data_IF_274853015842
#
_entry.id   IF_274853015842
#
_cell.length_a   1.000
_cell.length_b   1.000
_cell.length_c   1.000
_cell.angle_alpha   90.00
_cell.angle_beta   90.00
_cell.angle_gamma   90.00
#
_symmetry.space_group_name_H-M   'P 1'
#
loop_
_entity.id
_entity.type
_entity.pdbx_description
1 polymer ?
#
# COMPACT_ATOMS: atom_id res chain seq x y z
N UNK A 1 -20.96 45.66 -12.25
CA UNK A 1 -21.08 44.35 -12.38
C UNK A 1 -19.51 43.79 -12.17
N UNK A 2 -18.08 44.13 -12.42
CA UNK A 2 -16.84 43.12 -13.03
C UNK A 2 -16.37 43.65 -11.41
N UNK A 3 -16.40 44.46 -10.74
CA UNK A 3 -15.86 45.17 -9.49
C UNK A 3 -16.48 43.80 -8.26
N UNK A 4 -17.84 43.30 -8.48
CA UNK A 4 -18.75 43.08 -7.37
C UNK A 4 -18.21 41.05 -7.19
N UNK A 5 -17.43 40.63 -8.97
CA UNK A 5 -17.20 39.53 -8.89
C UNK A 5 -15.75 39.44 -8.37
N UNK A 6 -14.82 40.42 -8.64
CA UNK A 6 -13.65 39.95 -8.44
C UNK A 6 -13.46 40.10 -6.50
N UNK A 7 -14.18 41.01 -5.95
CA UNK A 7 -14.36 40.75 -4.55
C UNK A 7 -14.81 39.89 -4.02
N UNK A 8 -15.52 38.92 -4.59
CA UNK A 8 -16.39 37.60 -4.30
C UNK A 8 -15.23 36.17 -4.69
N UNK A 9 -14.70 36.52 -5.76
CA UNK A 9 -13.48 35.97 -5.59
C UNK A 9 -12.13 36.05 -4.51
N UNK A 10 -12.07 37.40 -4.19
CA UNK A 10 -10.82 37.68 -3.37
C UNK A 10 -11.92 37.11 -1.88
N UNK A 11 -13.02 36.99 -1.95
CA UNK A 11 -13.25 36.84 -0.38
C UNK A 11 -13.62 35.19 -0.32
N UNK A 12 -13.75 34.82 -1.50
CA UNK A 12 -13.87 32.73 -1.51
C UNK A 12 -12.26 32.80 -1.14
N UNK A 13 -10.94 32.92 -1.96
CA UNK A 13 -9.82 32.60 -2.01
C UNK A 13 -9.60 32.47 -0.22
N UNK A 14 -9.52 33.87 0.06
CA UNK A 14 -9.41 33.83 1.77
C UNK A 14 -10.08 33.10 2.22
N UNK A 15 -11.58 32.69 2.48
CA UNK A 15 -12.07 31.67 3.18
C UNK A 15 -11.57 30.38 2.67
N UNK A 16 -11.15 30.37 1.63
CA UNK A 16 -10.47 28.84 1.21
C UNK A 16 -8.76 28.79 2.24
N UNK A 17 -8.05 29.49 1.66
CA UNK A 17 -6.70 29.88 2.46
C UNK A 17 -7.07 29.45 3.87
N UNK A 18 -8.26 30.22 4.55
CA UNK A 18 -8.02 30.03 6.27
C UNK A 18 -8.93 28.33 6.34
N UNK A 19 -9.58 28.60 5.57
CA UNK A 19 -9.78 27.10 5.87
C UNK A 19 -8.96 25.63 6.01
N UNK A 20 -7.69 25.72 4.84
CA UNK A 20 -7.02 25.00 4.67
C UNK A 20 -5.95 25.06 6.01
N UNK A 21 -5.59 26.43 6.23
CA UNK A 21 -5.02 26.71 7.29
C UNK A 21 -5.62 26.06 8.82
N UNK A 22 -6.70 26.03 9.21
CA UNK A 22 -7.54 25.90 10.07
C UNK A 22 -7.52 23.91 10.00
N UNK A 23 -7.37 23.50 8.88
CA UNK A 23 -7.45 21.89 8.67
C UNK A 23 -5.79 21.57 9.01
N UNK A 24 -4.55 22.39 8.34
CA UNK A 24 -3.89 21.61 9.06
C UNK A 24 -3.38 21.52 10.50
N UNK A 25 -3.47 22.92 10.45
CA UNK A 25 -3.53 22.84 12.16
C UNK A 25 -3.96 21.57 13.13
N UNK A 26 -4.70 21.35 12.64
CA UNK A 26 -5.99 20.19 13.15
C UNK A 26 -5.01 18.99 13.10
N UNK A 27 -5.06 18.44 11.64
CA UNK A 27 -4.74 17.02 11.38
C UNK A 27 -3.05 16.89 11.34
N UNK A 28 -2.16 18.41 11.83
CA UNK A 28 -0.69 17.81 12.36
C UNK A 28 -0.96 17.78 13.82
N UNK A 29 -1.95 18.52 14.61
CA UNK A 29 -2.17 18.23 16.20
C UNK A 29 -2.95 16.81 16.82
N UNK A 30 -3.60 16.48 15.67
CA UNK A 30 -4.46 15.07 15.69
C UNK A 30 -3.08 13.72 15.29
N UNK A 31 -2.60 14.10 14.44
CA UNK A 31 -1.63 13.16 13.93
C UNK A 31 -0.19 12.93 14.99
N UNK A 32 -0.04 14.03 15.28
CA UNK A 32 1.01 14.02 16.53
C UNK A 32 0.75 13.70 17.84
N UNK A 33 -0.84 13.91 18.35
CA UNK A 33 -0.84 13.15 19.10
C UNK A 33 -1.07 11.93 19.24
N UNK A 34 -1.83 11.16 18.24
CA UNK A 34 -2.27 9.68 17.21
C UNK A 34 -0.51 9.26 18.16
N UNK A 35 0.09 9.71 17.52
CA UNK A 35 1.70 8.76 16.90
C UNK A 35 2.74 8.79 18.11
N UNK A 36 2.63 10.11 18.91
CA UNK A 36 2.92 9.86 20.51
C UNK A 36 2.16 8.94 21.48
N UNK A 37 0.82 8.84 21.19
CA UNK A 37 0.25 7.85 21.90
C UNK A 37 0.72 6.61 21.75
N UNK A 38 1.07 6.42 20.28
CA UNK A 38 0.96 4.86 19.96
C UNK A 38 2.81 4.78 19.92
N UNK A 39 3.66 5.66 19.91
CA UNK A 39 5.21 5.33 20.48
C UNK A 39 5.00 4.69 22.06
N UNK A 40 4.30 5.72 22.64
CA UNK A 40 4.18 5.12 24.46
C UNK A 40 4.23 4.39 24.18
N UNK A 41 2.73 3.68 23.78
CA UNK A 41 2.45 2.42 23.78
C UNK A 41 3.65 1.24 23.26
N UNK A 42 4.45 1.59 22.21
CA UNK A 42 5.46 0.36 22.11
C UNK A 42 6.10 0.68 23.01
N UNK A 43 6.72 1.40 23.66
CA UNK A 43 7.74 1.59 24.97
C UNK A 43 7.17 0.63 26.07
N UNK A 44 6.04 -0.08 25.83
CA UNK A 44 5.39 -0.55 27.11
C UNK A 44 5.45 -2.03 26.76
N UNK A 45 5.57 -2.42 25.41
CA UNK A 45 5.65 -3.70 25.26
C UNK A 45 6.71 -4.50 25.79
N UNK A 46 6.29 -5.28 26.32
CA UNK A 46 7.45 -6.85 27.12
C UNK A 46 7.02 -8.25 26.41
N UNK A 47 7.84 -8.85 25.34
CA UNK A 47 7.55 -9.63 25.00
C UNK A 47 7.12 -9.85 23.65
N UNK A 48 6.77 -11.07 23.23
CA UNK A 48 6.31 -11.55 21.91
C UNK A 48 4.51 -11.24 22.45
N UNK A 49 4.23 -10.60 20.94
CA UNK A 49 2.63 -10.23 20.71
C UNK A 49 2.64 -10.92 19.89
N UNK A 50 3.16 -11.56 18.62
CA UNK A 50 2.88 -12.70 17.80
C UNK A 50 3.04 -14.05 18.57
N UNK A 51 2.31 -14.96 18.91
CA UNK A 51 1.74 -15.78 18.85
C UNK A 51 1.91 -16.97 17.76
N UNK A 52 2.50 -17.20 17.25
CA UNK A 52 3.10 -18.52 16.41
C UNK A 52 2.14 -19.55 16.50
N UNK A 53 0.55 -19.65 16.37
CA UNK A 53 -0.39 -20.87 16.11
C UNK A 53 0.21 -21.40 14.75
N UNK A 54 0.39 -23.06 15.43
CA UNK A 54 0.95 -24.06 14.67
C UNK A 54 -0.18 -24.80 13.61
N UNK A 55 -1.30 -23.78 12.98
CA UNK A 55 -2.49 -23.56 12.68
C UNK A 55 -2.07 -23.43 10.92
N UNK A 56 -2.57 -24.15 9.66
CA UNK A 56 -2.23 -24.38 8.70
C UNK A 56 -2.49 -23.27 7.50
N UNK A 57 -2.43 -22.36 8.10
CA UNK A 57 -2.61 -21.06 7.05
C UNK A 57 -1.24 -20.01 7.39
N UNK A 58 -0.17 -20.49 6.90
CA UNK A 58 0.80 -20.02 7.49
C UNK A 58 0.92 -18.10 6.75
N UNK A 59 0.12 -17.29 7.04
CA UNK A 59 0.13 -15.81 7.02
C UNK A 59 1.14 -15.06 7.31
N UNK A 60 1.73 -14.38 5.66
CA UNK A 60 2.73 -13.50 6.00
C UNK A 60 2.33 -12.31 5.90
N UNK A 61 2.48 -11.42 7.02
CA UNK A 61 2.24 -9.45 6.51
C UNK A 61 3.79 -9.39 5.86
N UNK A 62 3.43 -8.82 4.92
CA UNK A 62 5.41 -8.11 4.25
C UNK A 62 5.07 -6.79 3.92
N UNK A 63 5.89 -5.93 4.29
CA UNK A 63 5.67 -4.03 3.53
C UNK A 63 7.02 -4.24 4.11
N UNK A 64 7.22 -2.82 2.87
CA UNK A 64 8.98 -2.38 2.94
C UNK A 64 8.56 -0.99 3.68
N UNK A 65 9.53 -0.25 3.79
CA UNK A 65 9.73 1.34 4.17
C UNK A 65 11.01 2.08 3.90
N UNK A 66 11.39 3.00 3.66
CA UNK A 66 12.26 4.11 3.01
C UNK A 66 12.38 5.39 4.08
N UNK A 67 14.26 5.68 3.99
CA UNK A 67 14.67 7.19 4.20
C UNK A 67 13.62 7.96 5.64
N UNK A 68 13.05 8.82 5.96
CA UNK A 68 12.93 8.94 7.36
C UNK A 68 11.30 8.40 7.71
N UNK A 69 10.85 7.76 6.67
CA UNK A 69 9.78 6.74 6.90
C UNK A 69 9.67 5.77 7.94
N UNK A 70 10.94 5.45 7.94
CA UNK A 70 11.26 4.10 8.60
C UNK A 70 11.29 4.45 10.30
N UNK A 71 11.27 5.92 10.70
CA UNK A 71 11.46 6.28 12.09
C UNK A 71 9.99 7.21 12.38
N UNK A 72 9.51 7.51 10.99
CA UNK A 72 8.18 8.48 11.07
C UNK A 72 7.08 7.39 11.51
N UNK A 73 6.65 6.94 10.31
CA UNK A 73 5.25 6.17 10.17
C UNK A 73 5.56 4.73 10.08
N UNK A 74 6.41 3.64 10.26
CA UNK A 74 6.55 3.10 9.92
C UNK A 74 6.23 1.76 11.28
N UNK A 75 6.91 2.77 12.62
CA UNK A 75 6.30 2.44 14.15
C UNK A 75 4.93 2.43 14.36
N UNK A 76 4.22 3.32 14.22
CA UNK A 76 2.56 3.41 13.76
C UNK A 76 1.93 2.11 13.51
N UNK A 77 2.54 2.42 12.08
CA UNK A 77 1.91 0.93 11.22
C UNK A 77 1.96 -0.21 11.75
N UNK A 78 3.09 -0.54 12.33
CA UNK A 78 3.59 -1.82 12.73
C UNK A 78 2.73 -1.65 14.05
N UNK A 79 2.66 -1.23 14.66
CA UNK A 79 1.90 -1.57 16.13
C UNK A 79 0.02 -1.55 15.43
N UNK A 80 -0.35 -1.29 14.53
CA UNK A 80 -1.65 -1.55 13.85
C UNK A 80 -2.06 -2.61 13.30
N UNK A 81 -0.55 -3.66 12.98
CA UNK A 81 -0.65 -4.62 12.47
C UNK A 81 -0.45 -5.81 13.69
N UNK A 82 0.10 -5.46 14.73
CA UNK A 82 0.31 -5.84 16.14
C UNK A 82 -1.21 -6.07 16.80
N UNK A 83 -1.83 -4.78 16.26
CA UNK A 83 -3.26 -5.11 17.12
C UNK A 83 -4.69 -5.67 16.50
N UNK A 84 -4.21 -6.99 15.30
CA UNK A 84 -5.08 -7.13 14.28
C UNK A 84 -5.79 -8.41 15.35
N UNK A 85 -7.17 -9.03 15.32
CA UNK A 85 -7.91 -9.65 15.26
C UNK A 85 -7.53 -11.10 15.03
N UNK A 86 -7.15 -11.08 14.19
CA UNK A 86 -6.44 -12.67 13.26
C UNK A 86 -4.94 -12.08 13.26
N UNK A 87 -3.94 -12.94 14.30
CA UNK A 87 -2.83 -12.45 14.17
C UNK A 87 -2.03 -13.10 12.90
N UNK A 88 -1.21 -12.56 12.27
CA UNK A 88 -0.33 -13.31 11.07
C UNK A 88 0.78 -14.14 11.53
N UNK A 89 1.12 -14.98 10.81
CA UNK A 89 2.30 -15.78 11.51
C UNK A 89 3.53 -15.18 11.56
N UNK A 90 3.88 -14.31 10.35
CA UNK A 90 5.21 -13.36 10.63
C UNK A 90 4.48 -11.94 10.23
N UNK A 91 5.02 -10.97 10.56
CA UNK A 91 5.36 -9.86 10.11
C UNK A 91 6.76 -9.58 9.52
N UNK A 92 6.94 -9.29 8.30
CA UNK A 92 8.30 -8.75 7.79
C UNK A 92 7.89 -7.41 7.12
N UNK A 93 9.69 -6.53 7.32
CA UNK A 93 9.70 -5.36 6.88
C UNK A 93 10.93 -5.48 6.25
N UNK A 94 11.01 -5.38 4.66
CA UNK A 94 12.22 -5.22 3.75
C UNK A 94 12.67 -3.68 4.14
N UNK A 95 13.65 -3.79 4.40
CA UNK A 95 14.64 -2.22 4.14
C UNK A 95 16.01 -2.64 3.16
N UNK A 96 16.33 -1.77 2.82
CA UNK A 96 17.52 -1.45 1.61
C UNK A 96 19.00 -1.74 2.56
N UNK A 97 19.50 -2.61 2.33
CA UNK A 97 20.62 -2.86 3.01
C UNK A 97 21.66 -1.74 2.64
N UNK A 98 21.72 -0.68 2.07
CA UNK A 98 22.52 0.01 1.76
C UNK A 98 22.54 1.07 2.89
N UNK A 99 21.44 1.78 3.34
CA UNK A 99 20.89 2.55 4.47
C UNK A 99 20.49 2.18 5.29
N UNK A 100 20.04 0.41 6.09
CA UNK A 100 19.64 -0.28 6.43
C UNK A 100 20.26 -1.49 7.27
N UNK A 101 20.60 -1.77 8.46
CA UNK A 101 21.09 -3.22 9.08
C UNK A 101 20.38 -3.65 10.88
N UNK A 102 20.39 -4.38 11.26
CA UNK A 102 20.20 -4.69 12.62
C UNK A 102 20.82 -3.69 13.17
N UNK A 103 21.78 -3.02 13.28
CA UNK A 103 22.56 -1.95 14.33
C UNK A 103 21.98 -0.97 14.20
N UNK A 104 21.55 -0.17 13.07
CA UNK A 104 21.03 1.30 13.22
C UNK A 104 19.35 1.72 12.84
N UNK A 105 18.56 0.30 13.22
CA UNK A 105 17.42 0.32 13.21
C UNK A 105 16.96 2.01 14.37
N UNK A 106 15.93 2.66 14.14
CA UNK A 106 15.62 3.67 15.31
C UNK A 106 14.92 2.65 16.17
N UNK A 107 14.90 3.61 17.41
CA UNK A 107 15.19 2.83 18.75
C UNK A 107 13.47 2.17 18.63
N UNK A 108 12.25 2.75 18.84
CA UNK A 108 10.95 1.94 18.43
C UNK A 108 10.91 0.97 17.65
N UNK A 109 11.95 0.39 16.68
CA UNK A 109 11.81 -0.70 15.79
C UNK A 109 12.56 -2.08 16.54
N UNK A 110 13.52 -1.70 17.89
CA UNK A 110 14.25 -2.56 18.58
C UNK A 110 12.58 -3.43 19.13
N UNK A 111 12.10 -2.39 19.98
CA UNK A 111 10.88 -3.10 20.44
C UNK A 111 9.47 -3.42 19.60
N UNK A 112 9.37 -3.12 18.31
CA UNK A 112 8.37 -4.08 17.61
C UNK A 112 9.13 -5.52 17.55
N UNK A 113 10.47 -5.74 17.27
CA UNK A 113 11.22 -6.75 17.12
C UNK A 113 11.14 -7.63 18.23
N UNK A 114 11.56 -7.17 19.61
CA UNK A 114 11.19 -7.88 20.91
C UNK A 114 9.73 -8.34 20.66
N UNK A 115 8.56 -7.57 20.31
CA UNK A 115 7.22 -8.56 19.53
C UNK A 115 6.74 -9.20 18.78
N UNK A 116 7.34 -9.37 18.14
CA UNK A 116 8.08 -10.53 17.22
C UNK A 116 7.92 -10.20 15.84
N UNK A 117 7.91 -8.85 15.11
CA UNK A 117 8.14 -8.15 13.94
C UNK A 117 9.89 -8.75 13.37
N UNK A 118 9.87 -8.94 12.01
CA UNK A 118 11.48 -9.58 11.52
C UNK A 118 11.42 -8.21 10.33
N UNK A 119 12.75 -8.18 10.77
CA UNK A 119 13.51 -6.98 9.89
C UNK A 119 14.31 -7.83 9.14
N UNK A 120 13.92 -7.58 8.12
CA UNK A 120 15.25 -8.21 6.72
C UNK A 120 15.89 -7.28 5.61
N UNK A 121 16.72 -7.34 4.78
CA UNK A 121 17.15 -6.08 4.15
C UNK A 121 17.94 -7.37 3.30
N UNK A 122 17.80 -6.31 2.06
CA UNK A 122 17.81 -6.35 0.78
C UNK A 122 18.18 -5.24 -0.43
N UNK A 123 18.79 -5.65 -1.64
CA UNK A 123 19.15 -4.67 -2.63
C UNK A 123 17.30 -3.12 -2.47
N UNK A 124 18.03 -2.49 -3.01
CA UNK A 124 16.50 -1.46 -3.44
C UNK A 124 16.51 -1.45 -4.82
N UNK A 125 14.91 -2.51 -4.38
CA UNK A 125 13.81 -2.59 -5.82
C UNK A 125 12.42 -1.85 -5.64
N UNK A 126 12.87 -0.23 -4.79
CA UNK A 126 11.95 0.78 -4.28
C UNK A 126 10.83 -0.52 -3.80
N UNK A 127 9.49 0.50 -4.22
CA UNK A 127 7.91 -0.68 -3.36
C UNK A 127 7.96 -2.56 -3.62
N UNK A 128 8.57 -2.46 -4.12
CA UNK A 128 8.83 -4.05 -4.71
C UNK A 128 9.38 -4.92 -3.94
N UNK A 129 10.08 -4.43 -2.53
CA UNK A 129 10.68 -4.59 -1.35
C UNK A 129 9.38 -5.28 -0.87
N UNK A 130 8.35 -4.87 -0.94
CA UNK A 130 7.30 -5.32 -0.03
C UNK A 130 6.53 -6.64 -0.77
N UNK A 131 6.77 -6.77 -1.89
CA UNK A 131 6.01 -8.53 -2.39
C UNK A 131 7.28 -9.69 -2.73
N UNK A 132 8.20 -8.97 -3.35
CA UNK A 132 9.07 -9.99 -4.42
C UNK A 132 9.93 -10.51 -3.52
N UNK A 133 10.78 -10.10 -2.16
CA UNK A 133 11.48 -11.07 -1.42
C UNK A 133 10.91 -11.60 -1.06
N UNK A 134 9.65 -11.61 -0.17
CA UNK A 134 8.94 -12.43 0.61
C UNK A 134 8.40 -13.56 -0.10
N UNK A 135 7.94 -13.82 -1.31
CA UNK A 135 7.75 -14.36 -2.61
C UNK A 135 8.57 -15.47 -2.89
N UNK A 136 10.18 -14.84 -2.97
CA UNK A 136 11.16 -15.85 -2.82
C UNK A 136 11.50 -16.87 -1.86
N UNK A 137 11.58 -16.31 -0.39
CA UNK A 137 11.63 -16.87 0.72
C UNK A 137 10.17 -17.99 0.86
N UNK A 138 9.07 -17.36 0.45
CA UNK A 138 8.27 -18.46 1.61
C UNK A 138 7.01 -18.31 0.04
N UNK A 139 7.49 -19.37 -0.81
CA UNK A 139 6.73 -19.43 -2.25
C UNK A 139 4.91 -20.10 -1.78
N UNK A 140 5.06 -20.78 -0.75
CA UNK A 140 4.04 -21.43 -0.31
C UNK A 140 3.27 -20.90 0.58
N UNK A 141 3.39 -19.78 1.17
CA UNK A 141 2.60 -19.05 2.25
C UNK A 141 1.54 -18.07 1.18
N UNK A 142 0.95 -17.46 2.25
CA UNK A 142 -0.53 -16.44 2.11
C UNK A 142 0.27 -15.12 2.12
N UNK A 143 0.38 -14.56 1.37
CA UNK A 143 1.27 -13.54 1.36
C UNK A 143 0.48 -12.27 1.37
N UNK A 144 0.44 -11.39 2.82
CA UNK A 144 -0.39 -10.27 2.69
C UNK A 144 0.62 -9.10 2.69
N UNK A 145 0.39 -8.13 1.29
CA UNK A 145 1.70 -6.60 1.73
C UNK A 145 0.33 -5.87 1.91
N UNK A 146 0.81 -4.66 2.50
CA UNK A 146 0.44 -3.57 3.25
C UNK A 146 2.15 -2.42 3.16
N UNK A 147 1.37 -1.02 3.45
CA UNK A 147 2.24 0.04 2.69
C UNK A 147 2.62 0.36 4.56
N UNK A 148 3.71 1.00 5.12
CA UNK A 148 4.23 1.58 5.77
C UNK A 148 3.97 3.02 6.21
N UNK A 149 2.89 3.67 6.03
CA UNK A 149 2.65 5.07 6.79
C UNK A 149 0.50 4.93 6.59
N UNK A 150 0.43 3.58 7.09
CA UNK A 150 -0.99 3.42 7.34
C UNK A 150 -1.67 2.82 8.96
N UNK A 151 -2.50 3.57 9.50
CA UNK A 151 -2.94 2.53 10.48
C UNK A 151 -4.16 1.33 10.08
N UNK A 152 -4.02 0.44 9.74
CA UNK A 152 -4.68 -0.45 9.29
C UNK A 152 -5.55 -0.83 10.68
N UNK A 153 -7.15 -1.31 10.15
CA UNK A 153 -8.18 -1.73 10.59
C UNK A 153 -7.75 -3.08 11.27
N UNK A 154 -8.18 -3.12 12.52
CA UNK A 154 -7.70 -4.07 13.62
C UNK A 154 -8.52 -5.57 13.00
N UNK A 155 -9.14 -5.67 11.78
CA UNK A 155 -10.16 -6.08 10.93
C UNK A 155 -9.25 -6.99 9.84
N UNK A 156 -8.50 -6.17 9.60
CA UNK A 156 -8.09 -6.29 8.06
C UNK A 156 -7.70 -7.93 7.51
N UNK A 157 -6.58 -8.03 8.64
CA UNK A 157 -6.41 -9.81 8.38
C UNK A 157 -7.67 -10.51 8.38
N UNK A 158 -8.63 -10.51 9.23
CA UNK A 158 -10.04 -11.29 9.08
C UNK A 158 -10.87 -11.18 7.85
N UNK A 159 -11.00 -10.00 7.70
CA UNK A 159 -11.35 -9.90 6.56
C UNK A 159 -10.95 -10.37 4.60
N UNK A 160 -9.48 -10.24 4.75
CA UNK A 160 -8.82 -11.14 3.83
C UNK A 160 -9.11 -12.26 3.61
N UNK A 161 -8.67 -13.15 4.85
CA UNK A 161 -8.90 -14.30 5.02
C UNK A 161 -10.23 -15.03 5.02
N UNK A 162 -11.54 -14.18 5.36
CA UNK A 162 -12.58 -14.66 4.89
C UNK A 162 -12.94 -15.04 3.53
N UNK A 163 -12.61 -13.62 2.85
CA UNK A 163 -12.77 -13.32 1.22
C UNK A 163 -12.29 -14.52 0.57
N UNK A 164 -10.78 -14.67 1.00
CA UNK A 164 -9.86 -15.89 0.85
C UNK A 164 -10.80 -17.22 0.59
N UNK A 165 -11.74 -17.90 1.95
CA UNK A 165 -12.06 -18.78 2.29
C UNK A 165 -12.98 -19.31 1.30
N UNK A 166 -13.74 -18.30 0.42
CA UNK A 166 -14.75 -18.07 -0.02
C UNK A 166 -14.64 -18.33 -1.76
N UNK A 167 -12.82 -17.87 -1.90
CA UNK A 167 -12.84 -18.05 -3.44
C UNK A 167 -12.15 -19.01 -3.56
N UNK A 168 -11.61 -19.20 -4.97
CA UNK A 168 -11.06 -20.38 -5.74
C UNK A 168 -10.13 -20.80 -5.62
N UNK A 169 -9.18 -19.81 -4.39
CA UNK A 169 -7.62 -20.47 -3.82
C UNK A 169 -7.09 -19.78 -4.64
N UNK A 170 -7.24 -19.64 -5.96
CA UNK A 170 -6.62 -18.48 -6.97
C UNK A 170 -6.81 -16.76 -7.35
N UNK A 171 -7.40 -16.64 -6.28
CA UNK A 171 -7.64 -15.17 -6.21
C UNK A 171 -7.06 -14.27 -5.27
N UNK A 172 -6.47 -12.77 -6.08
CA UNK A 172 -5.65 -11.81 -5.26
C UNK A 172 -6.41 -11.31 -4.99
N UNK A 173 -6.68 -10.90 -3.21
CA UNK A 173 -7.69 -10.23 -2.73
C UNK A 173 -7.50 -9.03 -2.02
N UNK A 174 -8.24 -7.71 -2.43
CA UNK A 174 -7.46 -6.44 -1.85
C UNK A 174 -9.11 -5.76 -1.33
N UNK A 175 -8.02 -4.74 -0.34
CA UNK A 175 -9.52 -4.23 0.34
C UNK A 175 -9.36 -2.59 -0.86
N UNK A 176 -8.53 -2.10 -1.57
CA UNK A 176 -8.42 -1.16 -2.34
C UNK A 176 -8.60 -1.51 -3.40
N UNK A 177 -9.15 -0.82 -4.68
CA UNK A 177 -9.34 -1.22 -6.11
C UNK A 177 -9.29 0.14 -7.18
N UNK A 178 -8.97 -0.21 -7.84
CA UNK A 178 -8.95 0.94 -9.20
C UNK A 178 -9.88 -0.21 -10.28
N UNK A 179 -11.21 0.30 -11.01
CA UNK A 179 -11.64 -0.54 -12.56
C UNK A 179 -11.15 -0.14 -13.35
N UNK A 180 -10.43 -0.54 -13.80
CA UNK A 180 -9.76 -1.20 -15.20
C UNK A 180 -10.39 -0.37 -16.76
N UNK A 181 -10.39 0.97 -17.09
CA UNK A 181 -11.15 1.25 -18.09
C UNK A 181 -10.59 0.95 -19.51
N UNK A 182 -11.49 0.47 -20.47
CA UNK A 182 -11.58 -0.15 -21.25
C UNK A 182 -12.72 0.45 -22.08
N UNK A 183 -12.06 0.90 -23.57
CA UNK A 183 -12.98 1.50 -25.13
C UNK A 183 -12.31 0.53 -26.27
N UNK A 184 -13.34 0.66 -26.78
CA UNK A 184 -13.06 -0.12 -28.15
C UNK A 184 -11.98 -1.17 -28.25
N UNK A 185 -12.29 -2.02 -27.36
CA UNK A 185 -11.21 -3.60 -27.09
C UNK A 185 -9.73 -2.97 -26.61
N UNK A 186 -9.91 -1.87 -25.92
CA UNK A 186 -7.95 -1.09 -25.82
C UNK A 186 -8.24 -0.90 -24.24
N UNK A 187 -7.69 -0.88 -23.66
CA UNK A 187 -7.07 -0.13 -22.09
C UNK A 187 -6.92 1.73 -22.63
N UNK A 188 -7.66 1.70 -21.84
CA UNK A 188 -7.61 3.62 -21.49
C UNK A 188 -6.29 4.13 -21.20
N UNK A 189 -5.81 5.33 -20.74
CA UNK A 189 -4.46 5.78 -19.87
C UNK A 189 -5.07 5.64 -18.02
N UNK A 190 -4.06 5.35 -17.90
CA UNK A 190 -4.31 4.75 -16.22
C UNK A 190 -4.73 5.96 -15.53
N UNK A 191 -4.68 7.34 -15.70
CA UNK A 191 -5.36 8.66 -15.31
C UNK A 191 -7.06 8.70 -16.06
N UNK A 192 -7.39 7.25 -16.44
CA UNK A 192 -8.96 7.67 -16.80
C UNK A 192 -9.75 5.95 -16.22
N UNK A 193 -8.93 5.87 -15.49
CA UNK A 193 -9.34 4.50 -14.46
C UNK A 193 -10.04 5.05 -13.15
N UNK A 194 -11.16 4.16 -12.96
CA UNK A 194 -12.24 4.84 -12.08
C UNK A 194 -11.74 4.32 -10.78
N UNK A 195 -10.99 4.86 -9.78
CA UNK A 195 -11.04 4.58 -8.47
C UNK A 195 -12.57 3.93 -7.94
N UNK A 196 -12.60 2.83 -6.86
CA UNK A 196 -13.68 2.31 -5.93
C UNK A 196 -14.58 1.47 -6.75
N UNK A 197 -14.31 1.77 -8.39
CA UNK A 197 -15.09 0.78 -9.76
C UNK A 197 -14.92 -0.64 -9.07
N UNK A 198 -15.94 -1.05 -8.48
CA UNK A 198 -15.73 -2.57 -7.89
C UNK A 198 -16.79 -3.29 -9.38
N UNK A 199 -17.21 -2.63 -9.84
CA UNK A 199 -18.51 -2.74 -11.19
C UNK A 199 -17.39 -3.28 -12.86
N UNK A 200 -16.63 -2.64 -12.63
CA UNK A 200 -15.70 -2.62 -13.69
C UNK A 200 -15.15 -4.17 -14.30
N UNK A 201 -15.14 -4.81 -15.38
CA UNK A 201 -14.56 -5.58 -15.92
C UNK A 201 -13.48 -6.96 -15.66
N UNK A 202 -12.66 -5.69 -15.29
CA UNK A 202 -11.35 -5.88 -15.02
C UNK A 202 -10.84 -4.86 -13.65
N UNK A 203 -10.21 -5.44 -12.60
CA UNK A 203 -9.98 -4.52 -11.35
C UNK A 203 -8.45 -4.65 -11.06
N UNK A 204 -7.32 -3.43 -11.16
CA UNK A 204 -6.38 -3.46 -10.87
C UNK A 204 -6.48 -3.16 -9.18
N UNK A 205 -5.83 -3.85 -7.89
CA UNK A 205 -6.05 -4.05 -6.75
C UNK A 205 -5.09 -3.03 -6.20
N UNK A 206 -4.96 -2.00 -5.13
CA UNK A 206 -4.11 -0.69 -5.00
C UNK A 206 -3.67 -1.23 -3.33
N UNK A 207 -2.38 -1.18 -2.92
CA UNK A 207 -1.64 -2.02 -2.16
C UNK A 207 -2.35 -1.34 -0.84
N UNK A 208 -2.33 0.04 -1.31
CA UNK A 208 -2.16 0.90 0.53
C UNK A 208 -3.43 0.37 1.38
N UNK A 209 -4.60 -0.35 0.74
CA UNK A 209 -5.68 -1.01 1.13
C UNK A 209 -4.87 -2.09 1.77
N UNK A 210 -4.16 -2.81 1.75
CA UNK A 210 -3.97 -4.34 1.90
C UNK A 210 -4.30 -5.41 0.88
N UNK A 211 -3.26 -6.04 0.36
CA UNK A 211 -3.66 -7.24 -0.64
C UNK A 211 -2.92 -8.41 -0.33
N UNK A 212 -4.25 -9.75 -0.25
CA UNK A 212 -3.63 -10.77 -0.18
C UNK A 212 -3.25 -11.63 -1.61
N UNK A 213 -2.03 -12.21 -1.61
CA UNK A 213 -1.21 -13.04 -2.64
C UNK A 213 -1.87 -14.50 -2.27
N UNK A 214 -2.58 -15.43 -2.79
CA UNK A 214 -2.40 -16.83 -2.72
C UNK A 214 -0.53 -17.47 -3.07
N UNK A 215 -0.56 -18.33 -2.45
CA UNK A 215 0.46 -19.11 -2.85
C UNK A 215 0.42 -19.82 -4.14
N UNK A 216 1.74 -19.71 -4.89
CA UNK A 216 1.84 -20.03 -6.29
C UNK A 216 0.87 -19.59 -7.40
N UNK A 217 0.38 -18.54 -7.06
CA UNK A 217 -0.77 -17.69 -7.69
C UNK A 217 0.24 -16.99 -9.01
N UNK A 218 1.51 -16.59 -8.90
CA UNK A 218 2.18 -16.01 -10.20
C UNK A 218 3.19 -17.28 -10.44
N UNK A 219 3.34 -16.67 -11.61
CA UNK A 219 4.41 -17.72 -12.41
C UNK A 219 5.86 -17.03 -12.22
N UNK A 220 7.23 -17.59 -12.36
CA UNK A 220 8.45 -17.08 -12.03
C UNK A 220 8.79 -15.48 -12.77
N UNK A 221 7.91 -14.99 -13.45
CA UNK A 221 8.37 -13.57 -14.11
C UNK A 221 7.97 -12.40 -13.49
N UNK A 222 7.01 -12.86 -12.24
CA UNK A 222 6.91 -11.71 -11.38
C UNK A 222 8.55 -11.40 -10.73
N UNK A 223 9.46 -12.19 -10.70
CA UNK A 223 10.81 -12.30 -9.97
C UNK A 223 11.95 -11.43 -11.20
N UNK A 224 11.52 -11.29 -12.08
CA UNK A 224 12.69 -10.77 -13.35
C UNK A 224 12.81 -8.94 -12.56
N UNK A 225 13.72 -8.89 -12.32
CA UNK A 225 14.18 -7.47 -11.71
C UNK A 225 14.47 -6.53 -12.57
N UNK A 226 15.26 -6.72 -13.41
CA UNK A 226 15.29 -6.24 -14.74
C UNK A 226 14.10 -5.67 -15.34
N UNK A 227 13.22 -6.69 -15.69
CA UNK A 227 11.78 -6.10 -16.68
C UNK A 227 10.93 -4.90 -15.48
N UNK A 228 10.48 -5.34 -14.24
CA UNK A 228 9.76 -4.12 -13.65
C UNK A 228 10.55 -2.93 -13.03
N UNK A 229 11.91 -3.21 -12.96
CA UNK A 229 12.38 -1.73 -12.93
C UNK A 229 12.64 -1.11 -14.16
N UNK A 230 12.74 -1.61 -15.12
CA UNK A 230 12.51 -0.99 -16.81
C UNK A 230 11.57 -0.76 -17.26
N UNK A 231 9.95 -1.13 -16.61
CA UNK A 231 8.95 -1.32 -17.34
C UNK A 231 8.29 -0.41 -16.58
N UNK A 232 8.29 -0.29 -15.09
CA UNK A 232 7.18 0.33 -14.42
C UNK A 232 7.91 0.27 -12.83
N UNK A 233 9.29 1.22 -12.87
CA UNK A 233 9.77 1.32 -12.12
C UNK A 233 9.57 1.99 -10.77
N UNK A 234 8.37 2.77 -10.37
CA UNK A 234 7.22 2.83 -9.84
C UNK A 234 5.88 3.15 -9.42
N UNK A 235 5.28 2.10 -10.10
CA UNK A 235 4.69 1.22 -10.24
C UNK A 235 4.47 0.03 -10.21
N UNK A 236 4.28 -0.16 -8.88
CA UNK A 236 4.55 -1.64 -8.53
C UNK A 236 2.99 -2.77 -8.39
N UNK A 237 1.51 -1.64 -7.97
CA UNK A 237 0.50 -2.40 -8.30
C UNK A 237 0.21 -2.31 -10.25
N UNK A 238 0.59 -1.43 -11.22
CA UNK A 238 0.56 -2.47 -11.92
C UNK A 238 1.07 -3.31 -12.66
N UNK A 239 2.55 -3.81 -12.11
CA UNK A 239 3.47 -4.75 -12.27
C UNK A 239 2.44 -6.17 -11.97
N UNK A 240 2.02 -5.91 -10.61
CA UNK A 240 1.39 -7.11 -10.12
C UNK A 240 -0.06 -7.25 -10.48
N UNK A 241 -0.83 -6.71 -11.73
CA UNK A 241 -1.77 -6.66 -11.76
C UNK A 241 -1.46 -7.62 -13.49
N UNK A 242 -0.39 -6.65 -13.57
CA UNK A 242 0.04 -7.47 -15.22
C UNK A 242 0.24 -8.91 -14.93
N UNK A 243 1.39 -9.27 -13.56
CA UNK A 243 1.37 -10.50 -13.48
C UNK A 243 0.31 -11.40 -12.90
N UNK A 244 -0.65 -11.18 -11.97
CA UNK A 244 -2.07 -11.82 -12.10
C UNK A 244 -2.70 -11.89 -13.64
N UNK A 245 -2.92 -10.85 -14.44
CA UNK A 245 -3.21 -11.00 -15.78
C UNK A 245 -3.19 -12.18 -16.63
N UNK A 246 -1.30 -12.25 -16.18
CA UNK A 246 -0.54 -13.12 -17.28
C UNK A 246 -0.75 -14.58 -16.58
N UNK A 247 -0.92 -14.65 -15.40
CA UNK A 247 -1.02 -15.89 -14.42
C UNK A 247 -2.84 -16.19 -14.28
N UNK A 248 -3.59 -15.30 -15.10
CA UNK A 248 -4.94 -15.93 -14.84
C UNK A 248 -5.34 -16.23 -13.89
N UNK A 249 -4.84 -15.08 -13.25
CA UNK A 249 -5.47 -15.21 -11.16
C UNK A 249 -6.71 -13.86 -11.53
N UNK A 250 -7.85 -14.54 -10.90
CA UNK A 250 -8.70 -13.36 -9.97
C UNK A 250 -8.54 -12.86 -9.84
N UNK A 251 -9.21 -11.29 -9.37
CA UNK A 251 -8.91 -10.55 -8.29
C UNK A 251 -10.43 -10.09 -7.72
N UNK A 252 -10.63 -9.74 -6.94
CA UNK A 252 -11.67 -9.58 -5.86
C UNK A 252 -11.25 -8.11 -5.20
N UNK A 253 -12.42 -8.01 -4.40
CA UNK A 253 -12.50 -6.38 -3.49
C UNK A 253 -13.26 -6.90 -2.09
N UNK A 254 -12.75 -7.25 -1.08
CA UNK A 254 -13.35 -7.64 0.17
C UNK A 254 -13.79 -6.15 1.41
N UNK A 255 -14.66 -6.15 1.68
CA UNK A 255 -15.49 -5.21 2.87
C UNK A 255 -14.90 -4.00 2.61
N UNK A 256 -15.50 -2.94 1.89
CA UNK A 256 -14.97 -1.71 1.34
C UNK A 256 -16.86 -1.43 2.37
N UNK A 257 -16.34 -0.96 3.62
CA UNK A 257 -17.24 -0.64 4.02
C UNK A 257 -17.03 1.51 3.88
N UNK A 258 -17.36 1.84 2.74
CA UNK A 258 -17.63 3.02 2.36
C UNK A 258 -16.63 4.56 2.84
N UNK A 259 -16.06 3.83 3.72
CA UNK A 259 -14.79 4.74 4.41
C UNK A 259 -13.24 4.84 3.71
N UNK A 260 -12.94 5.39 2.79
CA UNK A 260 -12.23 4.84 2.09
C UNK A 260 -11.01 5.15 2.56
N UNK A 261 -10.41 5.23 3.26
CA UNK A 261 -9.25 4.67 3.29
C UNK A 261 -8.53 4.42 4.93
N UNK A 262 -8.03 3.70 4.99
CA UNK A 262 -7.51 3.55 6.44
C UNK A 262 -6.96 4.50 6.82
N UNK A 263 -7.01 5.03 8.03
CA UNK A 263 -6.12 6.26 8.24
C UNK A 263 -4.80 6.65 8.38
N UNK A 264 -4.29 7.36 7.25
CA UNK A 264 -2.96 7.30 6.95
C UNK A 264 -2.02 7.81 8.34
N UNK A 265 -1.26 7.70 8.68
CA UNK A 265 -0.09 8.46 9.49
C UNK A 265 -0.03 9.56 9.98
N UNK A 266 0.24 10.36 8.58
CA UNK A 266 0.26 11.58 8.30
C UNK A 266 -0.59 11.88 6.79
N UNK A 267 -1.73 12.22 7.69
CA UNK A 267 -2.70 12.67 6.90
C UNK A 267 -2.78 14.15 6.18
N UNK A 268 -1.17 14.56 6.32
CA UNK A 268 -0.92 16.12 5.65
C UNK A 268 -0.42 15.33 4.09
N UNK A 269 0.26 14.35 3.90
CA UNK A 269 0.59 13.34 2.52
C UNK A 269 -0.65 13.33 2.20
N UNK A 270 -1.61 13.20 2.64
CA UNK A 270 -3.43 13.00 1.41
C UNK A 270 -3.94 14.10 0.88
N UNK A 271 -4.44 14.96 1.92
CA UNK A 271 -4.89 16.72 2.02
C UNK A 271 -4.08 17.20 1.33
N UNK A 272 -2.69 17.47 1.20
CA UNK A 272 -1.90 18.10 0.66
C UNK A 272 -0.87 17.54 0.20
N UNK A 273 -0.75 16.74 -1.15
CA UNK A 273 0.28 15.71 -1.22
C UNK A 273 1.25 16.38 -1.96
N UNK A 274 1.18 17.79 -2.61
CA UNK A 274 1.70 18.48 -3.12
C UNK A 274 3.16 18.88 -2.32
N UNK A 275 2.88 19.07 -0.94
CA UNK A 275 3.96 19.05 0.24
C UNK A 275 4.84 18.41 0.18
N UNK A 276 4.50 17.03 -0.21
CA UNK A 276 5.51 16.03 0.32
C UNK A 276 5.97 15.43 -1.63
N UNK A 277 7.31 16.07 -2.04
CA UNK A 277 7.90 15.65 -3.12
C UNK A 277 8.30 13.91 -2.97
N UNK A 278 8.09 13.50 -1.85
CA UNK A 278 8.74 12.07 -2.00
C UNK A 278 7.24 11.03 -1.93
N UNK A 279 6.06 11.64 -1.99
CA UNK A 279 4.90 11.20 -2.27
C UNK A 279 4.60 10.10 -3.48
N UNK A 280 4.49 8.99 -3.80
CA UNK A 280 4.57 8.66 -5.54
C UNK A 280 3.16 9.08 -5.98
N UNK A 281 2.24 8.79 -4.63
CA UNK A 281 0.95 9.69 -6.11
C UNK A 281 1.07 10.51 -6.01
N UNK A 282 1.68 11.70 -5.61
CA UNK A 282 1.70 12.97 -6.66
C UNK A 282 2.66 13.12 -7.32
N UNK A 283 3.91 12.35 -7.07
CA UNK A 283 4.69 12.24 -8.04
C UNK A 283 4.19 11.48 -9.69
N UNK A 284 3.50 10.39 -9.38
CA UNK A 284 2.81 9.31 -10.46
C UNK A 284 2.02 10.09 -10.84
N UNK A 285 0.82 10.63 -10.40
CA UNK A 285 -0.59 11.07 -10.69
C UNK A 285 -0.47 12.39 -11.12
N UNK A 286 -0.44 13.19 -10.16
CA UNK A 286 -0.58 15.12 -10.26
C UNK A 286 0.63 15.91 -10.96
N UNK A 287 1.70 15.07 -11.25
CA UNK A 287 2.85 16.00 -11.87
C UNK A 287 3.36 15.21 -13.44
N UNK A 288 3.45 13.68 -13.17
CA UNK A 288 3.99 13.62 -14.64
C UNK A 288 3.47 12.24 -15.19
N UNK A 289 2.32 11.73 -14.95
CA UNK A 289 1.33 11.02 -15.59
C UNK A 289 2.75 9.89 -15.97
N UNK A 290 3.25 9.33 -14.79
CA UNK A 290 4.15 8.10 -14.97
C UNK A 290 3.36 7.25 -15.08
N UNK A 291 2.37 6.58 -14.23
CA UNK A 291 1.32 5.25 -14.88
C UNK A 291 0.93 4.98 -15.69
N UNK A 292 0.54 6.42 -16.54
CA UNK A 292 0.17 6.28 -18.07
C UNK A 292 1.60 5.73 -18.87
N UNK A 293 2.44 6.20 -18.39
CA UNK A 293 3.86 5.82 -19.13
C UNK A 293 3.65 4.34 -18.86
N UNK A 294 4.20 3.98 -17.67
CA UNK A 294 4.34 2.70 -17.05
C UNK A 294 3.42 1.73 -17.70
N UNK A 295 2.09 2.16 -17.68
CA UNK A 295 1.12 1.36 -18.18
C UNK A 295 1.09 0.76 -19.74
N UNK A 296 1.52 1.59 -20.48
CA UNK A 296 2.00 1.61 -21.89
C UNK A 296 2.55 0.46 -22.24
N UNK A 297 4.01 0.96 -21.36
CA UNK A 297 5.32 -0.34 -21.67
C UNK A 297 4.66 -1.53 -21.42
N UNK A 298 4.13 -1.82 -20.26
CA UNK A 298 3.91 -2.85 -19.20
C UNK A 298 2.71 -3.70 -20.83
N UNK A 299 1.64 -2.91 -21.50
CA UNK A 299 0.59 -3.65 -22.52
C UNK A 299 1.75 -3.92 -23.46
N UNK A 300 2.59 -3.01 -24.27
CA UNK A 300 3.23 -2.97 -25.34
C UNK A 300 3.89 -4.58 -25.22
N UNK A 301 5.10 -4.20 -24.19
CA UNK A 301 5.96 -5.38 -23.72
C UNK A 301 5.24 -6.67 -23.80
N UNK A 302 3.81 -6.73 -23.05
CA UNK A 302 3.16 -8.26 -22.76
C UNK A 302 2.12 -8.49 -23.95
N UNK A 303 1.91 -7.46 -25.04
CA UNK A 303 0.60 -7.64 -25.73
C UNK A 303 -0.48 -7.73 -24.94
N UNK A 304 -1.10 -7.32 -23.98
CA UNK A 304 -1.72 -7.52 -22.76
C UNK A 304 -3.46 -6.80 -23.69
N UNK A 305 -3.85 -7.55 -23.27
CA UNK A 305 -5.60 -7.51 -23.70
C UNK A 305 -6.35 -7.62 -23.27
N UNK A 306 -7.43 -6.20 -22.82
CA UNK A 306 -8.74 -6.42 -21.68
C UNK A 306 -9.40 -7.66 -21.76
N UNK A 307 -10.40 -7.91 -20.91
CA UNK A 307 -10.98 -9.27 -21.20
C UNK A 307 -11.87 -8.52 -21.54
N UNK A 308 -12.46 -9.53 -22.43
CA UNK A 308 -13.69 -9.16 -23.32
C UNK A 308 -15.52 -9.36 -23.15
#
# INVERSE_FOLDING_TARGET
MAYTILEKIGYYRIKKRWRDYTLRKRLVREDTERRENTLCAIETISGTLLQRKNDTSDVIVSLTSYGKRVSETLPCTLWSLLQQTVKPNRIIVWLDHENWNESNLPQPLYKLQEAGVEFKFCEDIRSYKKLIPTLRLYPDNLIITVDDDVYYDAHLIEWLLEAYKKSDKRTAIGTNVTGVAVKDGKYLPYSQWEPDNVSASELCLIGVGGILYPPSVFDAEILKQELFLSLALMADDLWFWTMEKRAGVHTTVTMFHGSHLHPAVNRLNVFFPQENPDNLYYVNELVGNKNDEQLVNLIEYYNLKPIG
#
